data_IF_308495703415
#
_entry.id   IF_308495703415
#
_cell.length_a   1.000
_cell.length_b   1.000
_cell.length_c   1.000
_cell.angle_alpha   90.00
_cell.angle_beta   90.00
_cell.angle_gamma   90.00
#
_symmetry.space_group_name_H-M   'P 1'
#
loop_
_entity.id
_entity.type
_entity.pdbx_description
1 polymer ?
#
# COMPACT_ATOMS: atom_id res chain seq x y z
N UNK A 1 38.27 -37.35 24.88
CA UNK A 1 38.04 -35.78 24.64
C UNK A 1 37.13 -35.39 23.50
N UNK A 2 35.99 -35.39 24.03
CA UNK A 2 34.42 -34.95 23.33
C UNK A 2 34.86 -33.28 23.38
N UNK A 3 35.32 -32.53 22.26
CA UNK A 3 34.74 -30.95 22.09
C UNK A 3 33.47 -31.09 22.04
N UNK A 4 32.62 -29.74 22.98
CA UNK A 4 32.42 -29.35 22.86
C UNK A 4 32.11 -28.48 21.89
N UNK A 5 30.60 -27.96 20.77
CA UNK A 5 30.83 -27.07 20.11
C UNK A 5 29.76 -26.32 20.46
N UNK A 6 29.87 -24.96 20.67
CA UNK A 6 28.75 -23.86 20.87
C UNK A 6 27.50 -24.22 20.58
N UNK A 7 26.64 -23.60 21.52
CA UNK A 7 25.08 -23.94 20.70
C UNK A 7 25.38 -22.34 20.42
N UNK A 8 24.82 -22.66 19.02
CA UNK A 8 24.68 -21.37 18.23
C UNK A 8 23.02 -20.74 19.01
N UNK A 9 23.40 -19.81 18.99
CA UNK A 9 22.03 -19.18 19.80
C UNK A 9 21.52 -18.65 18.45
N UNK A 10 20.34 -19.30 18.01
CA UNK A 10 19.76 -18.69 16.94
C UNK A 10 18.92 -17.48 17.14
N UNK A 11 19.63 -16.54 17.22
CA UNK A 11 19.47 -14.96 16.77
C UNK A 11 18.22 -15.15 15.63
N UNK A 12 16.89 -14.87 15.87
CA UNK A 12 16.36 -14.65 14.83
C UNK A 12 16.55 -13.43 13.91
N UNK A 13 16.73 -14.04 12.56
CA UNK A 13 17.46 -12.74 11.52
C UNK A 13 16.12 -12.10 11.95
N UNK A 14 15.63 -11.21 12.45
CA UNK A 14 14.62 -9.83 11.78
C UNK A 14 15.30 -8.94 11.22
N UNK A 15 14.75 -9.31 9.93
CA UNK A 15 14.84 -8.24 8.77
C UNK A 15 14.24 -7.25 9.46
N UNK A 16 15.33 -6.23 9.18
CA UNK A 16 14.79 -4.54 9.19
C UNK A 16 13.73 -4.43 8.11
N UNK A 17 12.34 -4.21 8.59
CA UNK A 17 11.62 -3.84 7.57
C UNK A 17 12.03 -2.13 7.03
N UNK A 18 11.39 -1.89 5.85
CA UNK A 18 11.75 -0.64 5.37
C UNK A 18 10.45 0.18 6.15
N UNK A 19 9.30 -0.03 6.83
CA UNK A 19 8.58 0.23 7.32
C UNK A 19 6.83 -0.15 6.91
N UNK A 20 6.14 0.36 7.44
CA UNK A 20 4.52 0.05 7.08
C UNK A 20 4.00 0.36 5.63
N UNK A 21 3.05 -0.47 5.08
CA UNK A 21 2.31 -0.35 3.84
C UNK A 21 0.60 -0.65 4.58
N UNK A 22 -0.23 0.81 3.70
CA UNK A 22 -1.37 0.18 4.15
C UNK A 22 -2.38 -0.28 2.75
N UNK A 23 -2.06 -1.15 2.48
CA UNK A 23 -3.22 -1.84 1.85
C UNK A 23 -4.27 -1.96 1.60
N UNK A 24 -5.88 -1.65 0.58
CA UNK A 24 -7.32 -1.64 0.80
C UNK A 24 -7.78 -1.47 -0.65
N UNK A 25 -9.12 -2.12 -0.87
CA UNK A 25 -10.13 -1.39 -1.69
C UNK A 25 -10.57 -0.29 -0.98
N UNK A 26 -11.40 0.75 -1.64
CA UNK A 26 -12.84 1.63 -1.65
C UNK A 26 -13.62 0.64 -1.13
N UNK A 27 -14.90 1.60 -0.53
CA UNK A 27 -16.20 1.36 -0.18
C UNK A 27 -16.98 0.70 -1.35
N UNK A 28 -16.75 0.86 -2.43
CA UNK A 28 -17.83 0.14 -3.75
C UNK A 28 -16.58 -1.46 -3.97
N UNK A 29 -15.79 -1.76 -3.54
CA UNK A 29 -15.28 -2.78 -4.02
C UNK A 29 -14.69 -3.73 -3.09
N UNK A 30 -15.62 -4.97 -3.64
CA UNK A 30 -15.42 -6.14 -3.02
C UNK A 30 -13.74 -7.46 -3.00
N UNK A 31 -13.22 -6.65 -4.20
CA UNK A 31 -12.75 -7.59 -4.69
C UNK A 31 -11.04 -8.02 -3.60
N UNK A 32 -10.34 -8.93 -3.55
CA UNK A 32 -9.76 -9.69 -2.46
C UNK A 32 -8.46 -9.62 -3.43
N UNK A 33 -8.32 -10.68 -4.51
CA UNK A 33 -7.58 -11.36 -4.76
C UNK A 33 -5.99 -10.06 -5.15
N UNK A 34 -6.47 -9.17 -6.07
CA UNK A 34 -5.89 -7.72 -5.55
C UNK A 34 -5.52 -7.53 -4.57
N UNK A 35 -5.61 -7.72 -3.57
CA UNK A 35 -4.82 -7.67 -2.22
C UNK A 35 -4.27 -7.92 -1.79
N UNK A 36 -4.39 -9.72 -1.95
CA UNK A 36 -3.62 -10.68 -1.66
C UNK A 36 -2.16 -10.73 -2.85
N UNK A 37 -2.39 -10.05 -4.08
CA UNK A 37 -1.48 -10.32 -4.58
C UNK A 37 -0.45 -8.81 -4.60
N UNK A 38 -0.84 -8.07 -3.72
CA UNK A 38 0.04 -6.45 -3.76
C UNK A 38 0.36 -6.62 -2.45
N UNK A 39 -0.23 -7.37 -1.79
CA UNK A 39 0.82 -7.42 -0.21
C UNK A 39 1.93 -8.42 -0.39
N UNK A 40 1.75 -9.48 -1.12
CA UNK A 40 2.70 -10.39 -1.31
C UNK A 40 3.98 -9.34 -2.00
N UNK A 41 3.44 -9.07 -3.39
CA UNK A 41 4.79 -8.10 -3.98
C UNK A 41 4.97 -7.24 -3.02
N UNK A 42 4.84 -6.13 -2.18
CA UNK A 42 4.86 -5.21 -1.23
C UNK A 42 5.94 -5.69 -0.30
N UNK A 43 5.82 -7.25 0.72
CA UNK A 43 6.28 -7.80 1.53
C UNK A 43 7.81 -8.49 0.49
N UNK A 44 7.27 -8.82 -0.40
CA UNK A 44 8.85 -9.19 -1.52
C UNK A 44 9.52 -8.02 -1.43
N UNK A 45 9.48 -6.15 -1.40
CA UNK A 45 10.27 -5.24 -1.50
C UNK A 45 10.63 -4.90 -0.16
N UNK A 46 10.43 -5.68 1.45
CA UNK A 46 10.61 -5.07 2.12
C UNK A 46 9.89 -4.20 2.77
N UNK A 47 8.69 -4.56 2.66
CA UNK A 47 7.93 -3.47 3.54
C UNK A 47 6.89 -4.52 4.54
N UNK A 48 6.49 -4.29 5.66
CA UNK A 48 5.54 -4.86 6.17
C UNK A 48 4.48 -4.37 6.10
N UNK A 49 3.21 -5.11 5.65
CA UNK A 49 1.72 -4.54 5.14
C UNK A 49 0.92 -4.81 6.26
N UNK A 50 -0.08 -3.64 5.76
CA UNK A 50 -1.33 -3.35 6.92
C UNK A 50 -1.72 -3.89 5.71
N UNK A 51 -2.95 -5.10 5.45
CA UNK A 51 -3.88 -5.38 4.71
C UNK A 51 -5.36 -4.83 5.09
N UNK A 52 -6.16 -3.67 4.85
CA UNK A 52 -7.22 -3.70 5.66
C UNK A 52 -8.16 -4.18 4.94
N UNK A 53 -8.15 -5.07 3.82
CA UNK A 53 -9.40 -5.99 3.45
C UNK A 53 -9.87 -4.98 2.37
N UNK A 54 -11.16 -5.12 2.17
CA UNK A 54 -11.85 -4.74 0.48
C UNK A 54 -13.70 -3.73 1.53
N UNK A 55 -14.14 -3.42 0.09
CA UNK A 55 -15.13 -2.71 1.07
C UNK A 55 -15.09 -1.18 2.39
N UNK A 56 -13.90 -1.00 2.36
CA UNK A 56 -13.17 -0.11 3.44
C UNK A 56 -13.97 1.20 3.09
N UNK A 57 -14.49 1.80 4.87
CA UNK A 57 -15.42 2.75 4.35
C UNK A 57 -14.10 4.18 4.69
N UNK A 58 -13.96 4.94 4.12
CA UNK A 58 -13.23 6.18 3.95
C UNK A 58 -12.81 6.20 5.45
N UNK A 59 -13.78 6.96 6.31
CA UNK A 59 -13.56 7.02 7.70
C UNK A 59 -12.74 5.95 8.57
N UNK A 60 -12.93 4.98 7.99
CA UNK A 60 -11.83 3.56 9.09
C UNK A 60 -10.68 3.64 8.12
N UNK A 61 -10.27 4.05 6.94
CA UNK A 61 -9.28 3.85 6.11
C UNK A 61 -8.34 5.31 6.42
N UNK A 62 -9.33 6.42 7.08
CA UNK A 62 -8.35 7.95 7.05
C UNK A 62 -7.59 7.59 8.66
N UNK A 63 -8.82 6.75 9.64
CA UNK A 63 -8.24 6.69 10.97
C UNK A 63 -7.09 5.20 11.40
N UNK A 64 -7.35 4.41 10.34
CA UNK A 64 -6.39 3.34 10.16
C UNK A 64 -4.79 4.01 9.58
N UNK A 65 -5.11 4.85 8.33
CA UNK A 65 -3.38 5.39 8.08
C UNK A 65 -3.06 6.35 9.27
N UNK A 66 -4.19 7.38 9.99
CA UNK A 66 -3.56 8.30 10.60
C UNK A 66 -2.37 7.75 12.23
N UNK A 67 -3.42 6.71 12.31
CA UNK A 67 -2.85 6.11 13.53
C UNK A 67 -1.49 5.19 13.37
N UNK A 68 -1.73 4.19 12.26
CA UNK A 68 -0.64 3.74 11.93
C UNK A 68 0.34 4.36 11.36
N UNK A 69 0.97 5.75 10.75
CA UNK A 69 1.49 6.50 10.00
C UNK A 69 2.53 5.67 9.16
N UNK A 70 1.88 5.20 8.24
CA UNK A 70 2.48 4.28 6.86
C UNK A 70 3.46 5.10 6.32
N UNK A 71 4.40 4.46 5.59
CA UNK A 71 5.62 4.78 4.80
C UNK A 71 4.72 5.46 3.25
N UNK A 72 3.42 4.76 3.14
CA UNK A 72 2.74 4.59 1.76
C UNK A 72 1.35 3.79 2.08
N UNK A 73 0.43 4.57 0.93
CA UNK A 73 -1.03 4.06 1.28
C UNK A 73 -1.04 3.51 -0.69
N UNK A 74 -1.82 2.27 0.02
CA UNK A 74 -1.62 1.96 -1.32
C UNK A 74 -3.28 1.40 -2.00
N UNK A 75 -4.03 1.81 -2.93
CA UNK A 75 -5.20 1.53 -3.07
C UNK A 75 -5.70 0.76 -4.04
N UNK A 76 -6.17 -0.30 -4.30
CA UNK A 76 -6.39 -1.06 -5.53
C UNK A 76 -8.08 -1.22 -5.76
N UNK A 77 -8.45 -0.85 -7.00
CA UNK A 77 -9.58 -0.58 -7.46
C UNK A 77 -9.85 -1.39 -8.59
N UNK A 78 -10.85 -1.95 -9.08
CA UNK A 78 -10.72 -3.15 -9.80
C UNK A 78 -12.39 -3.55 -10.93
N UNK A 79 -13.08 -2.98 -10.01
CA UNK A 79 -14.73 -2.67 -10.01
C UNK A 79 -15.00 -1.59 -11.50
N UNK A 80 -14.17 -0.79 -11.51
CA UNK A 80 -14.74 0.26 -12.64
C UNK A 80 -14.80 1.50 -11.93
N UNK A 81 -15.08 1.56 -10.53
CA UNK A 81 -15.11 3.18 -10.07
C UNK A 81 -14.30 3.87 -9.00
N UNK A 82 -12.97 3.48 -9.43
CA UNK A 82 -11.93 4.12 -9.02
C UNK A 82 -11.55 5.27 -8.86
N UNK A 83 -11.70 5.50 -10.32
CA UNK A 83 -11.51 7.40 -10.37
C UNK A 83 -12.45 8.05 -9.25
N UNK A 84 -13.83 7.55 -9.26
CA UNK A 84 -15.02 8.44 -8.57
C UNK A 84 -14.51 7.89 -7.14
N UNK A 85 -14.20 7.00 -6.65
CA UNK A 85 -14.32 6.41 -5.23
C UNK A 85 -12.66 7.24 -4.93
N UNK A 86 -11.77 7.12 -5.88
CA UNK A 86 -10.18 7.71 -5.22
C UNK A 86 -10.61 9.56 -5.39
N UNK A 87 -11.24 9.79 -6.05
CA UNK A 87 -11.51 11.48 -6.62
C UNK A 87 -12.13 11.69 -4.66
N UNK A 88 -13.19 11.05 -4.31
CA UNK A 88 -14.01 11.10 -2.88
C UNK A 88 -13.07 11.08 -1.48
N UNK A 89 -12.15 10.24 -1.84
CA UNK A 89 -10.92 9.53 -0.82
C UNK A 89 -9.96 10.48 -0.65
N UNK A 90 -9.36 10.81 -1.44
CA UNK A 90 -7.89 11.52 -1.67
C UNK A 90 -7.90 13.09 -0.80
N UNK A 91 -8.95 14.08 -1.01
CA UNK A 91 -9.09 15.05 -0.29
C UNK A 91 -8.75 14.72 1.46
N UNK A 92 -9.68 13.50 1.62
CA UNK A 92 -9.61 13.30 3.20
C UNK A 92 -8.51 12.95 4.04
N UNK A 93 -7.76 11.84 2.84
CA UNK A 93 -6.46 11.49 3.17
C UNK A 93 -5.64 12.85 3.93
N UNK A 94 -5.14 13.45 2.35
CA UNK A 94 -4.59 14.94 2.51
C UNK A 94 -5.03 15.98 3.76
N UNK A 95 -6.72 15.95 3.71
CA UNK A 95 -7.10 17.06 4.67
C UNK A 95 -6.31 16.66 6.32
N UNK A 96 -5.69 15.19 6.13
CA UNK A 96 -5.06 14.76 7.61
C UNK A 96 -3.87 15.18 7.70
N UNK A 97 -3.47 16.01 8.32
CA UNK A 97 -2.24 16.89 8.46
C UNK A 97 -1.07 15.64 8.89
N UNK A 98 -1.09 14.04 9.24
CA UNK A 98 0.00 13.47 9.68
C UNK A 98 0.44 12.80 8.17
N UNK A 99 -0.97 12.49 7.60
CA UNK A 99 -0.77 12.31 6.04
C UNK A 99 -0.60 13.31 5.05
N UNK A 100 -0.78 14.16 5.12
CA UNK A 100 -0.47 15.09 4.03
C UNK A 100 0.99 14.65 2.91
N UNK A 101 2.21 14.24 3.61
CA UNK A 101 3.57 14.18 2.99
C UNK A 101 3.24 12.26 2.70
N UNK A 102 2.19 12.06 3.04
CA UNK A 102 2.35 10.63 2.98
C UNK A 102 2.07 10.18 1.70
N UNK A 103 3.10 9.31 0.82
CA UNK A 103 2.86 8.64 -0.77
C UNK A 103 1.49 7.79 -0.81
N UNK A 104 0.41 8.37 -1.85
CA UNK A 104 -0.91 7.84 -2.34
C UNK A 104 -1.06 7.28 -3.39
N UNK A 105 -1.03 6.05 -3.79
CA UNK A 105 -1.19 5.15 -4.84
C UNK A 105 -2.68 4.70 -5.13
N UNK A 106 -2.88 4.63 -6.35
CA UNK A 106 -4.50 4.15 -7.25
C UNK A 106 -4.07 3.27 -7.95
N UNK A 107 -4.80 1.97 -8.10
CA UNK A 107 -4.37 1.39 -9.30
C UNK A 107 -5.30 0.12 -9.82
N UNK A 108 -5.29 -0.19 -10.83
CA UNK A 108 -6.53 -1.30 -11.61
C UNK A 108 -7.02 -0.46 -12.53
N UNK A 109 -8.01 -1.05 -12.66
CA UNK A 109 -9.46 -0.66 -13.58
C UNK A 109 -10.24 0.44 -12.77
N UNK A 110 -9.89 1.33 -13.01
CA UNK A 110 -10.42 2.86 -13.13
C UNK A 110 -11.72 3.53 -13.39
N UNK A 111 -12.17 2.85 -14.46
CA UNK A 111 -13.68 3.35 -15.21
C UNK A 111 -13.85 2.33 -15.73
N UNK A 112 -14.80 2.83 -16.26
CA UNK A 112 -16.22 1.58 -16.96
C UNK A 112 -15.87 1.62 -18.89
N UNK A 113 -15.31 2.96 -19.01
CA UNK A 113 -15.60 3.55 -20.45
C UNK A 113 -14.22 2.83 -21.16
N UNK A 114 -13.96 2.34 -22.28
CA UNK A 114 -12.68 2.30 -23.00
C UNK A 114 -11.97 2.99 -23.66
N UNK A 115 -12.37 4.44 -23.18
CA UNK A 115 -11.40 5.29 -23.79
C UNK A 115 -11.40 6.81 -23.00
N UNK A 116 -10.82 7.36 -21.80
CA UNK A 116 -10.42 8.24 -21.13
C UNK A 116 -9.29 7.95 -20.25
N UNK A 117 -8.40 7.14 -19.94
CA UNK A 117 -7.26 7.26 -19.00
C UNK A 117 -6.75 8.07 -18.89
N UNK A 118 -5.57 8.34 -19.43
CA UNK A 118 -4.94 9.39 -19.71
C UNK A 118 -5.67 10.74 -18.81
N UNK A 119 -6.81 10.91 -18.82
CA UNK A 119 -7.45 12.51 -18.32
C UNK A 119 -8.08 11.58 -16.92
N UNK A 120 -8.34 10.71 -16.82
CA UNK A 120 -8.54 9.94 -14.76
C UNK A 120 -7.49 10.21 -14.32
N UNK A 121 -6.36 9.96 -14.75
CA UNK A 121 -4.87 10.08 -14.44
C UNK A 121 -4.45 11.00 -14.20
N UNK A 122 -4.67 11.93 -15.09
CA UNK A 122 -4.06 13.39 -14.38
C UNK A 122 -4.90 14.01 -13.39
N UNK A 123 -6.13 13.81 -13.24
CA UNK A 123 -7.19 14.25 -12.65
C UNK A 123 -7.26 13.49 -10.96
N UNK A 124 -6.87 12.84 -11.02
CA UNK A 124 -6.48 11.79 -9.76
C UNK A 124 -4.71 12.38 -9.59
N UNK A 125 -4.48 12.50 -9.94
CA UNK A 125 -2.97 12.71 -9.83
C UNK A 125 -2.90 14.48 -9.28
N UNK A 126 -3.55 15.43 -10.32
CA UNK A 126 -4.04 16.50 -9.54
C UNK A 126 -4.72 17.04 -8.16
N UNK A 127 -5.97 15.67 -7.70
CA UNK A 127 -6.74 15.80 -6.74
C UNK A 127 -5.66 14.98 -5.14
N UNK A 128 -4.15 14.62 -5.55
CA UNK A 128 -3.25 14.43 -5.24
C UNK A 128 -2.47 12.91 -4.84
N UNK A 129 -3.16 12.09 -6.11
CA UNK A 129 -2.44 10.79 -5.69
C UNK A 129 -0.70 10.96 -6.12
N UNK A 130 -0.08 10.40 -5.50
CA UNK A 130 1.55 10.62 -6.17
C UNK A 130 1.93 9.60 -7.33
N UNK A 131 1.18 8.33 -7.47
CA UNK A 131 1.05 7.69 -8.94
C UNK A 131 -0.60 7.05 -9.17
N UNK A 132 -0.70 6.54 -10.28
CA UNK A 132 -1.88 6.19 -10.84
C UNK A 132 -1.45 5.05 -11.90
N UNK A 133 -1.62 3.80 -11.46
CA UNK A 133 -1.31 2.60 -12.10
C UNK A 133 -2.97 2.21 -12.78
N UNK A 134 -3.40 2.71 -13.91
CA UNK A 134 -4.25 2.15 -14.66
C UNK A 134 -4.04 0.79 -15.58
N UNK A 135 -5.10 0.37 -15.80
CA UNK A 135 -4.88 -1.19 -16.40
C UNK A 135 -3.89 -1.01 -17.70
N UNK A 136 -2.73 -1.35 -17.90
CA UNK A 136 -1.91 -1.21 -18.93
C UNK A 136 -0.50 -2.33 -18.88
N UNK A 137 0.09 -2.35 -19.93
CA UNK A 137 1.24 -3.25 -20.44
C UNK A 137 2.01 -3.73 -19.06
N UNK A 138 2.73 -2.91 -18.17
CA UNK A 138 3.19 -3.58 -17.13
C UNK A 138 3.25 -2.78 -15.83
N UNK A 139 2.21 -2.86 -15.07
CA UNK A 139 1.76 -2.55 -13.50
C UNK A 139 3.26 -2.53 -12.63
N UNK A 140 3.26 -3.69 -12.84
CA UNK A 140 4.89 -4.19 -11.78
C UNK A 140 6.02 -3.09 -11.53
N UNK A 141 6.38 -3.53 -12.86
CA UNK A 141 7.33 -2.71 -13.01
C UNK A 141 7.15 -1.01 -12.70
N UNK A 142 5.78 -0.85 -13.37
CA UNK A 142 5.88 0.57 -13.30
C UNK A 142 5.55 1.28 -11.58
N UNK A 143 4.91 0.18 -10.62
CA UNK A 143 4.79 0.26 -8.98
C UNK A 143 6.53 0.30 -8.54
N UNK A 144 7.07 -0.73 -9.36
CA UNK A 144 8.98 -1.02 -8.37
C UNK A 144 9.67 0.23 -9.07
N UNK A 145 9.30 1.01 -10.25
CA UNK A 145 9.83 2.31 -10.54
C UNK A 145 9.49 3.38 -9.83
N UNK A 146 8.09 3.29 -8.88
CA UNK A 146 7.75 4.19 -8.28
C UNK A 146 8.41 4.29 -6.89
N UNK A 147 8.74 3.19 -6.35
CA UNK A 147 9.29 2.58 -4.77
C UNK A 147 11.03 3.09 -5.32
N UNK A 148 11.02 2.91 -6.27
CA UNK A 148 12.79 3.61 -6.23
C UNK A 148 12.42 5.40 -6.59
N UNK A 149 11.53 5.99 -6.62
CA UNK A 149 11.39 7.62 -6.70
C UNK A 149 11.26 7.86 -4.80
N UNK A 150 10.64 7.17 -4.01
CA UNK A 150 10.51 7.30 -2.68
C UNK A 150 11.95 7.70 -1.50
N UNK A 151 11.91 8.73 -0.84
CA UNK A 151 12.67 8.64 -0.22
C UNK A 151 13.18 7.10 0.89
N UNK A 152 14.25 7.21 1.17
CA UNK A 152 14.66 5.95 1.78
C UNK A 152 13.75 5.17 2.81
N UNK A 153 13.57 5.36 3.50
CA UNK A 153 12.40 5.31 4.39
C UNK A 153 13.21 4.78 5.97
N UNK A 154 12.88 5.48 6.83
CA UNK A 154 13.85 5.48 8.00
C UNK A 154 13.56 3.66 8.54
N UNK A 155 14.50 3.00 8.69
CA UNK A 155 14.74 1.70 9.40
C UNK A 155 14.29 1.60 10.73
N UNK A 156 12.83 1.07 11.09
CA UNK A 156 12.46 0.57 12.27
C UNK A 156 12.38 -0.89 12.65
N UNK A 157 12.57 -0.89 13.47
CA UNK A 157 12.82 -2.24 14.20
C UNK A 157 11.29 -2.92 14.50
N UNK A 158 11.45 -3.64 14.14
CA UNK A 158 9.35 -4.44 13.80
C UNK A 158 9.23 -5.40 14.58
N UNK A 159 8.73 -5.21 16.37
CA UNK A 159 8.12 -6.21 16.85
C UNK A 159 7.42 -7.18 16.09
N UNK A 160 7.41 -8.61 15.61
CA UNK A 160 6.44 -9.08 15.10
C UNK A 160 6.15 -9.60 16.23
N UNK A 161 5.29 -9.34 16.99
CA UNK A 161 4.24 -9.98 17.79
C UNK A 161 3.97 -11.09 17.31
N UNK A 162 4.14 -12.56 17.74
CA UNK A 162 3.01 -13.65 17.49
C UNK A 162 2.03 -13.54 18.11
N UNK A 163 0.96 -14.26 17.27
CA UNK A 163 -0.25 -14.61 17.52
C UNK A 163 0.04 -15.69 17.85
N UNK A 164 -0.04 -15.96 19.53
CA UNK A 164 0.10 -17.23 20.06
C UNK A 164 -1.93 -17.28 20.13
N UNK A 165 -1.57 -18.74 19.47
CA UNK A 165 -2.66 -19.68 19.03
C UNK A 165 -2.66 -19.69 20.94
#
# INVERSE_FOLDING_TARGET
MMRDLPARTAEAFVERSKGTVIVTTLASDSHTWNLVFLQLLIEECGYDVVNLGPCVPDELLVSECRDRNPEMIVISSVNGHGYQDGMRVIGRLRDCTPLAATPIVIGGKLGTDGGEGASRTNELMAAGFDAVFEDGQDPIAAFHAFLATLPPAPQRAVDHARVSA
#
